data_IF_824484513074
#
_entry.id   IF_824484513074
#
_cell.length_a   1.000
_cell.length_b   1.000
_cell.length_c   1.000
_cell.angle_alpha   90.00
_cell.angle_beta   90.00
_cell.angle_gamma   90.00
#
_symmetry.space_group_name_H-M   'P 1'
#
loop_
_entity.id
_entity.type
_entity.pdbx_description
1 polymer ?
#
# COMPACT_ATOMS: atom_id res chain seq x y z
N UNK A 1 -34.83 16.12 -5.72
CA UNK A 1 -34.25 15.32 -5.97
C UNK A 1 -32.99 14.35 -4.85
N UNK A 2 -33.27 13.63 -4.15
CA UNK A 2 -32.18 13.20 -3.33
C UNK A 2 -31.61 11.41 -3.90
N UNK A 3 -30.72 11.27 -4.99
CA UNK A 3 -31.00 10.21 -4.96
C UNK A 3 -30.07 9.25 -3.37
N UNK A 4 -30.59 8.43 -3.42
CA UNK A 4 -30.01 7.50 -2.19
C UNK A 4 -29.05 6.50 -3.43
N UNK A 5 -27.66 6.95 -2.64
CA UNK A 5 -26.49 5.53 -3.58
C UNK A 5 -25.73 4.94 -2.27
N UNK A 6 -26.06 3.31 -2.79
CA UNK A 6 -26.26 2.48 -2.03
C UNK A 6 -25.16 2.48 -1.24
N UNK A 7 -24.91 2.12 0.03
CA UNK A 7 -23.80 1.35 0.76
C UNK A 7 -22.99 0.32 0.67
N UNK A 8 -22.12 0.10 -0.14
CA UNK A 8 -21.36 -0.86 -0.50
C UNK A 8 -19.92 -0.52 0.48
N UNK A 9 -19.96 -1.88 1.34
CA UNK A 9 -19.41 -1.84 1.99
C UNK A 9 -17.91 -2.39 1.93
N UNK A 10 -16.86 -1.33 1.40
CA UNK A 10 -15.65 -1.36 1.34
C UNK A 10 -14.94 -1.73 2.93
N UNK A 11 -13.54 -3.48 2.80
CA UNK A 11 -13.27 -3.82 3.54
C UNK A 11 -12.30 -3.13 4.25
N UNK A 12 -11.72 -2.21 5.49
CA UNK A 12 -11.14 -1.95 6.63
C UNK A 12 -9.72 -2.04 6.94
N UNK A 13 -9.12 -3.31 6.15
CA UNK A 13 -7.63 -3.91 6.93
C UNK A 13 -6.57 -3.28 5.82
N UNK A 14 -5.10 -3.09 6.66
CA UNK A 14 -4.15 -2.70 6.24
C UNK A 14 -3.22 -3.98 6.91
N UNK A 15 -2.77 -4.25 5.61
CA UNK A 15 -1.74 -6.02 5.93
C UNK A 15 -0.16 -5.32 6.03
N UNK A 16 0.72 -6.33 6.81
CA UNK A 16 1.80 -6.21 6.92
C UNK A 16 2.17 -7.50 7.44
N UNK A 17 3.55 -8.07 7.15
CA UNK A 17 3.61 -9.90 7.91
C UNK A 17 5.36 -10.12 8.27
N UNK A 18 5.39 -9.79 9.51
CA UNK A 18 6.29 -10.63 10.26
C UNK A 18 5.83 -11.43 11.88
N UNK A 19 6.55 -12.50 12.35
CA UNK A 19 6.02 -13.48 12.94
C UNK A 19 6.18 -13.07 14.08
N UNK A 20 5.07 -13.56 15.31
CA UNK A 20 4.60 -13.11 16.60
C UNK A 20 4.22 -11.95 16.66
N UNK A 21 3.26 -10.71 15.89
CA UNK A 21 2.79 -9.50 16.08
C UNK A 21 1.69 -9.44 15.28
N UNK A 22 0.31 -8.92 15.78
CA UNK A 22 -0.53 -8.64 15.22
C UNK A 22 -0.08 -7.80 14.57
N UNK A 23 -0.57 -7.65 13.13
CA UNK A 23 0.18 -6.12 11.81
C UNK A 23 -0.87 -5.60 11.30
N UNK A 24 -2.19 -6.03 12.19
CA UNK A 24 -3.76 -5.16 11.71
C UNK A 24 -3.62 -4.11 12.53
N UNK A 25 -4.25 -2.81 11.96
CA UNK A 25 -4.16 -1.71 12.28
C UNK A 25 -6.10 -1.01 11.63
N UNK A 26 -6.63 -1.04 12.69
CA UNK A 26 -7.74 -0.35 12.31
C UNK A 26 -7.66 1.07 12.64
N UNK A 27 -7.96 1.64 10.92
CA UNK A 27 -8.64 3.39 10.62
C UNK A 27 -9.41 3.87 10.85
N UNK A 28 -10.31 3.05 11.57
CA UNK A 28 -12.03 3.08 11.56
C UNK A 28 -11.88 5.39 12.85
N UNK A 29 -10.71 5.21 13.59
CA UNK A 29 -10.99 6.63 14.09
C UNK A 29 -9.90 7.52 13.63
N UNK A 30 -8.98 6.69 12.90
CA UNK A 30 -7.90 7.73 12.56
C UNK A 30 -7.07 7.82 11.46
N UNK A 31 -8.16 7.01 10.56
CA UNK A 31 -7.60 7.15 9.18
C UNK A 31 -6.24 6.19 8.72
N UNK A 32 -6.20 5.90 7.47
CA UNK A 32 -5.22 5.38 7.48
C UNK A 32 -3.61 6.34 7.08
N UNK A 33 -3.51 7.50 6.92
CA UNK A 33 -2.41 8.10 7.37
C UNK A 33 -1.70 7.99 8.33
N UNK A 34 -2.76 7.87 9.73
CA UNK A 34 -2.03 7.76 10.94
C UNK A 34 -1.73 6.18 11.21
N UNK A 35 -2.57 5.79 10.64
CA UNK A 35 -1.73 3.73 10.27
C UNK A 35 -0.67 3.54 9.58
N UNK A 36 -0.12 4.29 9.11
CA UNK A 36 0.75 4.59 8.00
C UNK A 36 2.30 4.95 8.46
N UNK A 37 2.20 5.68 9.42
CA UNK A 37 2.69 6.34 10.17
C UNK A 37 3.14 5.66 11.41
N UNK A 38 2.16 5.52 11.96
CA UNK A 38 2.79 3.91 13.09
C UNK A 38 3.03 2.69 12.52
N UNK A 39 2.61 2.17 11.46
CA UNK A 39 3.52 1.15 10.63
C UNK A 39 5.21 1.52 10.58
N UNK A 40 4.99 3.02 9.89
CA UNK A 40 6.23 3.47 9.11
C UNK A 40 7.57 2.88 10.72
N UNK A 41 6.86 3.98 11.80
CA UNK A 41 7.74 4.12 13.10
C UNK A 41 8.54 2.67 13.43
N UNK A 42 7.14 1.77 13.85
CA UNK A 42 7.28 0.24 14.15
C UNK A 42 8.23 -0.47 13.20
N UNK A 43 8.71 -0.67 11.62
CA UNK A 43 9.40 -1.39 11.10
C UNK A 43 10.34 -0.17 10.26
N UNK A 44 10.64 0.69 11.12
CA UNK A 44 11.73 1.93 10.40
C UNK A 44 12.98 0.90 10.71
N UNK A 45 13.39 1.03 8.93
CA UNK A 45 15.22 0.34 9.32
C UNK A 45 15.76 0.47 8.10
N UNK A 46 17.09 0.43 8.64
CA UNK A 46 17.92 0.56 7.35
C UNK A 46 17.55 -0.44 6.16
N UNK A 47 16.87 0.13 4.84
CA UNK A 47 16.72 -0.51 3.83
C UNK A 47 15.22 -1.22 3.26
N UNK A 48 14.31 -0.88 4.10
CA UNK A 48 13.27 -0.96 4.81
C UNK A 48 12.05 0.07 3.52
N UNK A 49 11.34 -0.31 2.66
CA UNK A 49 11.13 0.08 1.92
C UNK A 49 9.18 -0.63 2.08
N UNK A 50 8.55 0.39 1.80
CA UNK A 50 6.76 0.44 1.90
C UNK A 50 5.73 0.68 0.67
N UNK A 51 4.89 -0.13 0.18
CA UNK A 51 3.56 0.10 -0.39
C UNK A 51 3.05 -0.14 -0.29
N UNK A 52 2.09 0.70 -0.33
CA UNK A 52 0.72 0.63 -0.41
C UNK A 52 -0.47 0.27 -1.87
N UNK A 53 -0.99 -1.34 -1.40
CA UNK A 53 -2.26 -1.90 -2.26
C UNK A 53 -3.59 -1.70 -1.34
N UNK A 54 -4.61 -1.20 -2.49
CA UNK A 54 -5.74 -0.76 -2.20
C UNK A 54 -6.63 -0.62 -3.19
N UNK A 55 -7.75 -0.58 -3.73
CA UNK A 55 -9.05 -0.20 -4.67
C UNK A 55 -9.25 1.69 -3.77
N UNK A 56 -9.26 2.09 -3.40
CA UNK A 56 -9.72 3.18 -2.40
C UNK A 56 -8.95 4.25 -2.57
N UNK A 57 -9.76 5.76 -2.52
CA UNK A 57 -9.17 6.61 -2.67
C UNK A 57 -8.00 7.12 -1.05
N UNK A 58 -8.31 6.95 -0.44
CA UNK A 58 -8.05 6.98 1.47
C UNK A 58 -6.82 7.10 1.84
N UNK A 59 -6.32 5.48 1.11
CA UNK A 59 -5.34 5.00 1.22
C UNK A 59 -3.94 5.31 0.11
N UNK A 60 -4.53 5.74 -0.99
CA UNK A 60 -3.84 6.38 -2.19
C UNK A 60 -3.52 7.71 -1.97
N UNK A 61 -4.33 8.58 -1.00
CA UNK A 61 -4.11 9.81 -0.43
C UNK A 61 -2.97 9.23 0.37
N UNK A 62 -3.31 8.54 1.30
CA UNK A 62 -2.23 8.28 2.31
C UNK A 62 -0.80 8.06 2.09
N UNK A 63 -0.50 6.94 1.12
CA UNK A 63 0.25 7.01 0.38
C UNK A 63 1.48 7.92 -0.50
N UNK A 64 0.93 9.16 -0.57
CA UNK A 64 1.08 9.76 -1.81
C UNK A 64 2.39 10.52 -0.02
N UNK A 65 1.16 10.92 0.62
CA UNK A 65 1.70 11.73 1.59
C UNK A 65 2.66 11.12 2.46
N UNK A 66 3.09 9.69 2.35
CA UNK A 66 3.89 9.23 2.85
C UNK A 66 5.18 8.96 1.94
N UNK A 67 4.88 9.51 0.81
CA UNK A 67 5.63 9.71 -0.59
C UNK A 67 5.90 7.94 -0.44
N UNK A 68 4.86 6.49 -0.41
CA UNK A 68 4.89 5.46 -0.50
C UNK A 68 4.54 4.99 -1.94
N UNK A 69 4.77 4.22 -2.54
CA UNK A 69 4.72 3.67 -3.95
C UNK A 69 2.87 2.84 -3.96
N UNK A 70 1.93 3.38 -4.80
CA UNK A 70 0.60 2.77 -4.41
C UNK A 70 0.03 2.09 -5.37
N UNK A 71 -0.29 0.74 -5.26
CA UNK A 71 -0.85 -0.15 -6.08
C UNK A 71 -2.21 -0.48 -6.66
N UNK A 72 -2.86 0.59 -7.45
CA UNK A 72 -4.15 0.37 -7.44
C UNK A 72 -5.43 -1.58 -7.74
N UNK A 73 -5.64 -1.80 -6.95
CA UNK A 73 -6.44 -2.89 -7.61
C UNK A 73 -8.07 -2.67 -7.58
N UNK A 74 -8.39 -3.21 -8.67
CA UNK A 74 -9.48 -3.33 -9.16
C UNK A 74 -10.37 -4.64 -9.28
N UNK A 75 -11.21 -4.63 -8.17
CA UNK A 75 -12.39 -4.82 -8.08
C UNK A 75 -13.31 -6.03 -8.74
N UNK A 76 -13.50 -5.11 -10.07
CA UNK A 76 -14.18 -5.72 -11.15
C UNK A 76 -13.68 -7.13 -11.54
N UNK A 77 -14.42 -8.05 -11.92
CA UNK A 77 -14.28 -9.10 -12.62
C UNK A 77 -13.48 -8.87 -14.42
N UNK A 78 -12.45 -9.36 -14.58
CA UNK A 78 -12.23 -9.13 -15.98
C UNK A 78 -10.92 -8.08 -16.03
N UNK A 79 -10.63 -7.33 -14.92
CA UNK A 79 -9.68 -5.99 -14.99
C UNK A 79 -8.59 -6.86 -14.58
N UNK A 80 -7.59 -6.04 -15.32
CA UNK A 80 -5.73 -6.54 -15.55
C UNK A 80 -5.49 -6.38 -14.53
N UNK A 81 -5.91 -5.78 -13.28
CA UNK A 81 -5.71 -5.18 -12.26
C UNK A 81 -6.17 -6.21 -10.92
N UNK A 82 -6.91 -7.13 -11.37
CA UNK A 82 -7.51 -7.95 -10.38
C UNK A 82 -6.65 -8.98 -10.06
N UNK A 83 -6.24 -9.18 -8.92
CA UNK A 83 -5.70 -10.50 -8.04
C UNK A 83 -6.57 -11.54 -8.09
N UNK A 84 -6.08 -12.66 -9.19
CA UNK A 84 -4.38 -13.21 -8.70
C UNK A 84 -3.76 -12.42 -10.20
N UNK A 85 -3.11 -11.17 -9.87
CA UNK A 85 -2.62 -10.81 -11.21
C UNK A 85 -1.29 -9.45 -10.87
N UNK A 86 -1.19 -9.47 -9.32
CA UNK A 86 0.01 -8.17 -8.80
C UNK A 86 0.98 -9.28 -8.57
N UNK A 87 2.12 -9.35 -9.73
CA UNK A 87 3.14 -9.80 -9.67
C UNK A 87 4.47 -9.16 -8.69
N UNK A 88 5.22 -9.63 -7.99
CA UNK A 88 6.71 -9.23 -7.82
C UNK A 88 7.31 -8.43 -8.67
N UNK A 89 7.22 -8.43 -10.17
CA UNK A 89 7.76 -7.78 -11.11
C UNK A 89 6.41 -6.05 -11.46
N UNK A 90 5.52 -5.98 -11.11
CA UNK A 90 4.86 -4.81 -11.03
C UNK A 90 4.77 -4.19 -9.80
N UNK A 91 5.31 -4.83 -8.97
CA UNK A 91 5.88 -4.58 -7.23
C UNK A 91 6.97 -3.86 -7.43
N UNK A 92 7.93 -4.13 -7.95
CA UNK A 92 9.04 -3.67 -8.82
C UNK A 92 9.39 -2.32 -9.18
N UNK A 93 8.39 -2.23 -10.52
CA UNK A 93 8.16 -1.44 -11.17
C UNK A 93 7.75 -0.30 -10.65
N UNK A 94 6.82 -0.12 -9.86
CA UNK A 94 6.54 1.23 -8.92
C UNK A 94 7.24 1.49 -7.66
N UNK A 95 8.30 0.24 -7.03
CA UNK A 95 9.27 0.93 -6.68
C UNK A 95 10.34 1.41 -6.86
N UNK A 96 11.00 1.28 -8.30
CA UNK A 96 11.89 2.00 -8.59
C UNK A 96 11.22 3.55 -9.64
N UNK A 97 9.75 3.56 -9.82
CA UNK A 97 9.57 5.30 -9.64
C UNK A 97 9.47 5.86 -8.70
N UNK A 98 9.33 5.52 -7.21
CA UNK A 98 9.34 6.47 -6.37
C UNK A 98 10.36 6.34 -5.59
N UNK A 99 11.26 5.36 -5.50
CA UNK A 99 12.36 4.98 -4.43
C UNK A 99 13.42 4.93 -5.54
N UNK A 100 13.55 5.00 -7.15
CA UNK A 100 14.52 5.08 -7.71
C UNK A 100 15.04 3.46 -8.08
N UNK A 101 15.73 3.50 -8.92
CA UNK A 101 16.16 2.02 -9.26
C UNK A 101 17.55 1.73 -8.60
N UNK A 102 18.08 0.89 -7.50
CA UNK A 102 19.05 0.74 -6.63
C UNK A 102 19.99 0.80 -7.16
N UNK A 103 21.06 2.01 -7.46
CA UNK A 103 22.33 1.92 -8.23
C UNK A 103 22.87 0.95 -7.36
N UNK A 104 23.19 -0.07 -8.85
CA UNK A 104 24.16 -1.43 -8.50
C UNK A 104 25.60 -0.31 -7.99
N UNK A 105 25.51 -0.12 -6.64
CA UNK A 105 26.71 0.16 -5.85
C UNK A 105 28.08 -1.01 -6.70
N UNK A 106 28.45 -0.68 -7.23
CA UNK A 106 30.13 -1.01 -7.70
C UNK A 106 31.08 -2.18 -6.86
N UNK A 107 30.62 -3.37 -7.13
CA UNK A 107 31.67 -4.18 -6.47
C UNK A 107 33.36 -4.28 -7.32
N UNK A 108 33.71 -3.38 -6.93
CA UNK A 108 35.18 -3.34 -7.50
C UNK A 108 35.88 -2.35 -6.08
N UNK A 109 36.19 -3.58 -5.22
CA UNK A 109 37.88 -3.52 -5.12
C UNK A 109 37.89 -4.87 -4.26
#
# INVERSE_FOLDING_TARGET
>A
MKRKQARTSTCNSCHAVAPHMTLVYSSWEVGKLQCFSWIKERFSGPNVRFCVIGDGWEECEAAQTMRWPFVKIDLRPGSSHRFPGLTLRTVGHYFSIVYGIPDAENDDE
#
